data_IF_530214845587
#
_entry.id   IF_530214845587
#
_cell.length_a   1.000
_cell.length_b   1.000
_cell.length_c   1.000
_cell.angle_alpha   90.00
_cell.angle_beta   90.00
_cell.angle_gamma   90.00
#
_symmetry.space_group_name_H-M   'P 1'
#
loop_
_entity.id
_entity.type
_entity.pdbx_description
1 polymer ?
#
# COMPACT_ATOMS: atom_id res chain seq x y z
N UNK A 1 58.45 49.50 20.66
CA UNK A 1 59.07 48.68 21.30
C UNK A 1 59.06 46.79 21.56
N UNK A 2 59.54 45.44 21.23
CA UNK A 2 60.26 45.79 20.89
C UNK A 2 60.02 44.21 19.28
N UNK A 3 60.84 44.25 18.41
CA UNK A 3 60.73 43.35 17.01
C UNK A 3 61.24 41.69 17.16
N UNK A 4 60.59 41.35 16.21
CA UNK A 4 60.84 39.72 15.59
C UNK A 4 61.24 38.23 15.72
N UNK A 5 60.90 37.43 15.62
CA UNK A 5 61.81 36.63 14.62
C UNK A 5 60.29 35.43 14.23
N UNK A 6 60.38 35.52 12.96
CA UNK A 6 60.91 34.66 11.70
C UNK A 6 61.83 33.82 11.86
N UNK A 7 61.17 32.56 11.27
CA UNK A 7 62.18 31.28 10.82
C UNK A 7 61.23 30.72 9.48
N UNK A 8 61.86 30.82 8.16
CA UNK A 8 61.84 29.37 6.88
C UNK A 8 62.46 28.56 7.15
N UNK A 9 62.17 27.44 6.61
CA UNK A 9 62.97 26.79 6.11
C UNK A 9 62.21 25.45 4.82
N UNK A 10 62.83 25.96 3.69
CA UNK A 10 62.38 25.01 2.69
C UNK A 10 63.85 23.92 3.10
N UNK A 11 62.92 22.91 2.52
CA UNK A 11 63.87 21.55 2.09
C UNK A 11 62.98 20.73 0.98
N UNK A 12 63.61 20.52 -0.01
CA UNK A 12 63.18 20.17 -1.49
C UNK A 12 64.57 18.76 -1.20
N UNK A 13 63.99 17.43 -1.18
CA UNK A 13 64.83 16.78 -1.83
C UNK A 13 64.25 15.40 -2.16
N UNK A 14 64.72 14.96 -3.43
CA UNK A 14 63.90 13.72 -4.15
C UNK A 14 64.49 12.78 -3.65
N UNK A 15 63.94 11.79 -3.64
CA UNK A 15 64.80 10.23 -3.50
C UNK A 15 63.89 9.25 -4.56
N UNK A 16 63.80 9.04 -5.56
CA UNK A 16 63.39 8.10 -6.53
C UNK A 16 64.27 6.41 -5.92
N UNK A 17 62.89 5.53 -5.70
CA UNK A 17 62.95 3.80 -5.29
C UNK A 17 62.20 3.34 -6.59
N UNK A 18 62.99 2.38 -7.70
CA UNK A 18 62.59 2.14 -8.53
C UNK A 18 62.15 0.50 -7.52
N UNK A 19 61.08 0.00 -7.40
CA UNK A 19 60.56 -1.22 -6.91
C UNK A 19 59.58 -1.37 -7.94
N UNK A 20 59.50 -2.99 -8.83
CA UNK A 20 58.82 -3.35 -9.50
C UNK A 20 57.70 -4.49 -8.16
N UNK A 21 56.89 -3.74 -8.14
CA UNK A 21 55.72 -4.08 -7.48
C UNK A 21 54.33 -4.68 -8.42
N UNK A 22 54.02 -6.29 -8.89
CA UNK A 22 52.93 -6.19 -9.62
C UNK A 22 51.40 -5.97 -8.78
N UNK A 23 50.61 -4.94 -9.28
CA UNK A 23 49.62 -4.38 -8.69
C UNK A 23 48.63 -4.76 -9.91
N UNK A 24 47.44 -5.91 -9.68
CA UNK A 24 46.30 -6.20 -10.50
C UNK A 24 45.25 -4.95 -10.67
N UNK A 25 44.91 -5.33 -11.90
CA UNK A 25 43.95 -4.58 -12.52
C UNK A 25 42.42 -5.31 -11.52
N UNK A 26 42.07 -4.41 -10.70
CA UNK A 26 40.73 -4.04 -9.95
C UNK A 26 39.59 -3.46 -10.39
N UNK A 27 38.77 -3.28 -11.57
CA UNK A 27 37.59 -3.08 -11.81
C UNK A 27 36.83 -2.75 -11.36
N UNK A 28 36.67 -1.54 -10.49
CA UNK A 28 35.65 -1.67 -9.77
C UNK A 28 33.93 -1.18 -10.30
N UNK A 29 33.77 -2.40 -10.54
CA UNK A 29 32.34 -2.22 -10.98
C UNK A 29 31.18 -2.08 -9.67
N UNK A 30 31.00 -0.78 -9.39
CA UNK A 30 30.05 0.02 -8.51
C UNK A 30 28.59 -0.64 -8.76
N UNK A 31 28.23 -1.58 -8.22
CA UNK A 31 26.63 -2.07 -8.26
C UNK A 31 25.80 -0.86 -8.75
N UNK A 32 25.42 -1.46 -9.13
CA UNK A 32 23.94 -0.30 -10.27
C UNK A 32 22.70 -0.98 -9.29
N UNK A 33 22.54 -1.93 -8.57
CA UNK A 33 21.42 -2.65 -7.84
C UNK A 33 20.83 -1.75 -6.86
N UNK A 34 21.49 -0.96 -6.01
CA UNK A 34 20.73 -0.06 -5.11
C UNK A 34 20.19 1.56 -5.36
N UNK A 35 20.45 1.62 -6.91
CA UNK A 35 19.69 2.89 -7.49
C UNK A 35 18.35 2.81 -7.50
N UNK A 36 18.08 1.52 -8.00
CA UNK A 36 17.11 1.31 -8.72
C UNK A 36 15.96 0.94 -7.87
N UNK A 37 16.42 0.62 -6.01
CA UNK A 37 15.16 0.02 -5.09
C UNK A 37 14.40 2.21 -4.79
N UNK A 38 15.60 2.96 -4.49
CA UNK A 38 15.15 3.98 -4.15
C UNK A 38 14.82 4.96 -4.99
N UNK A 39 14.42 4.37 -6.57
CA UNK A 39 14.01 5.04 -7.56
C UNK A 39 12.21 4.61 -7.29
N UNK A 40 12.28 3.47 -7.05
CA UNK A 40 11.05 2.73 -7.33
C UNK A 40 9.90 3.23 -5.88
N UNK A 41 11.02 3.46 -4.73
CA UNK A 41 10.29 4.19 -3.60
C UNK A 41 9.77 5.38 -3.62
N UNK A 42 10.44 6.29 -4.42
CA UNK A 42 10.29 7.89 -4.16
C UNK A 42 9.06 7.90 -5.55
N UNK A 43 8.76 6.70 -5.74
CA UNK A 43 7.40 6.93 -7.16
C UNK A 43 6.09 6.78 -7.06
N UNK A 44 6.06 6.31 -5.34
CA UNK A 44 5.07 6.68 -4.62
C UNK A 44 4.90 6.75 -3.21
N UNK A 45 4.54 8.20 -2.39
CA UNK A 45 4.46 8.01 -1.07
C UNK A 45 3.58 7.31 -0.29
N UNK A 46 2.97 6.38 -0.83
CA UNK A 46 2.42 5.02 -0.04
C UNK A 46 2.79 3.90 -0.70
N UNK A 47 2.58 3.36 0.37
CA UNK A 47 3.05 1.49 0.03
C UNK A 47 1.67 0.73 0.96
N UNK A 48 0.98 0.07 -0.75
CA UNK A 48 0.43 -1.15 -0.13
C UNK A 48 0.53 -2.22 -0.04
N UNK A 49 0.92 -3.45 1.39
CA UNK A 49 0.62 -4.54 1.02
C UNK A 49 -0.53 -5.73 1.75
N UNK A 50 -0.90 -5.90 0.80
CA UNK A 50 -1.46 -7.53 0.77
C UNK A 50 -0.94 -8.58 1.78
N UNK A 51 -1.72 -8.68 3.41
CA UNK A 51 -0.75 -9.89 4.06
C UNK A 51 -1.62 -11.29 3.70
N UNK A 52 -3.19 -11.29 3.14
CA UNK A 52 -4.26 -12.00 2.75
C UNK A 52 -5.03 -11.37 2.31
N UNK A 53 -5.36 -12.50 1.15
CA UNK A 53 -4.96 -13.31 0.45
C UNK A 53 -3.93 -13.54 -0.10
N UNK A 54 -3.33 -14.41 0.02
CA UNK A 54 -1.72 -14.64 -0.99
C UNK A 54 -2.43 -14.90 -2.44
N UNK A 55 -0.99 -14.72 -3.46
CA UNK A 55 -1.23 -15.57 -4.30
C UNK A 55 -1.48 -16.73 -4.59
N UNK A 56 -2.24 -17.63 -5.32
CA UNK A 56 -2.78 -18.75 -5.63
C UNK A 56 -3.21 -19.49 -4.13
N UNK A 57 -3.83 -18.59 -3.19
CA UNK A 57 -4.05 -19.24 -2.13
C UNK A 57 -5.89 -19.64 -2.47
N UNK A 58 -6.30 -20.40 -1.86
CA UNK A 58 -7.73 -21.18 -1.67
C UNK A 58 -8.53 -20.76 -0.51
N UNK A 59 -9.17 -20.07 -0.83
CA UNK A 59 -9.80 -19.11 0.42
C UNK A 59 -10.95 -19.31 0.91
N UNK A 60 -11.47 -19.47 1.94
CA UNK A 60 -13.01 -19.47 2.64
C UNK A 60 -13.62 -20.64 2.77
N UNK A 61 -14.85 -20.51 3.07
CA UNK A 61 -15.51 -21.79 3.27
C UNK A 61 -17.29 -21.28 2.52
N UNK A 62 -17.76 -22.27 1.72
CA UNK A 62 -19.00 -21.74 1.26
C UNK A 62 -18.47 -20.48 0.51
N UNK A 63 -17.61 -19.67 -0.21
CA UNK A 63 -17.77 -18.37 -0.59
C UNK A 63 -17.34 -17.14 0.15
N UNK A 64 -17.24 -17.37 1.64
CA UNK A 64 -17.27 -16.56 3.13
C UNK A 64 -16.41 -16.75 3.89
N UNK A 65 -16.09 -16.07 5.33
CA UNK A 65 -15.40 -16.57 5.74
C UNK A 65 -13.54 -16.19 5.63
N UNK A 66 -13.23 -15.72 4.53
CA UNK A 66 -11.79 -15.37 3.93
C UNK A 66 -11.74 -14.15 4.83
N UNK A 67 -10.18 -13.63 4.85
CA UNK A 67 -10.15 -12.40 5.02
C UNK A 67 -9.11 -11.43 4.23
N UNK A 68 -9.60 -10.30 3.89
CA UNK A 68 -8.13 -9.25 3.30
C UNK A 68 -8.04 -8.71 4.62
N UNK A 69 -6.40 -8.65 4.08
CA UNK A 69 -5.76 -8.16 5.63
C UNK A 69 -4.92 -7.04 5.25
N UNK A 70 -4.63 -5.55 5.31
CA UNK A 70 -4.13 -4.65 4.64
C UNK A 70 -2.94 -4.16 5.85
N UNK A 71 -1.67 -3.57 4.84
CA UNK A 71 -0.82 -2.89 6.01
C UNK A 71 -0.32 -1.92 4.87
N UNK A 72 -1.16 -0.29 5.31
CA UNK A 72 -0.81 0.98 4.47
C UNK A 72 0.44 1.46 4.93
N UNK A 73 1.56 2.20 4.65
CA UNK A 73 3.02 3.16 4.95
C UNK A 73 2.63 4.37 4.09
N UNK A 74 2.53 5.13 5.14
CA UNK A 74 2.83 6.81 4.04
C UNK A 74 3.77 7.31 4.89
N UNK A 75 4.85 7.95 3.83
CA UNK A 75 5.92 8.47 3.90
C UNK A 75 5.72 9.59 4.01
N UNK A 76 6.33 10.10 4.67
CA UNK A 76 6.19 11.43 5.39
C UNK A 76 5.16 12.53 5.95
N UNK A 77 3.82 11.39 6.04
CA UNK A 77 2.84 11.89 6.13
C UNK A 77 1.97 11.70 7.01
N UNK A 78 1.81 12.72 8.15
CA UNK A 78 1.37 12.81 9.34
C UNK A 78 -0.28 12.19 9.32
N UNK A 79 -0.46 11.34 10.74
CA UNK A 79 -2.26 10.63 10.93
C UNK A 79 -3.14 11.45 10.06
N UNK A 80 -3.12 12.65 10.14
CA UNK A 80 -4.07 13.98 9.71
C UNK A 80 -4.21 13.75 8.18
N UNK A 81 -2.82 13.71 7.95
CA UNK A 81 -2.54 13.84 6.17
C UNK A 81 -3.04 12.37 5.31
N UNK A 82 -3.22 11.48 6.33
CA UNK A 82 -3.62 10.26 5.33
C UNK A 82 -5.18 10.05 5.50
N UNK A 83 -5.80 10.89 6.02
CA UNK A 83 -7.10 10.88 6.34
C UNK A 83 -8.39 10.18 7.18
N UNK A 84 -7.13 9.86 8.08
CA UNK A 84 -7.73 8.52 9.10
C UNK A 84 -8.24 9.89 9.94
N UNK A 85 -9.55 9.37 11.10
CA UNK A 85 -10.69 10.22 11.28
C UNK A 85 -10.70 9.31 13.03
N UNK A 86 -10.61 7.98 12.65
CA UNK A 86 -11.09 7.45 13.67
C UNK A 86 -11.02 5.23 13.83
N UNK A 87 -10.82 4.61 15.13
CA UNK A 87 -10.45 3.62 14.96
C UNK A 87 -12.03 2.76 14.43
N UNK A 88 -11.70 1.69 13.61
CA UNK A 88 -12.95 0.82 13.49
C UNK A 88 -12.77 -0.46 13.98
N UNK A 89 -13.14 -0.22 15.57
CA UNK A 89 -13.18 -1.28 16.88
C UNK A 89 -14.22 -2.17 17.03
N UNK A 90 -13.80 -3.69 17.56
CA UNK A 90 -14.43 -4.35 17.97
C UNK A 90 -13.51 -5.00 19.49
N UNK A 91 -13.86 -4.82 20.44
CA UNK A 91 -12.85 -5.24 21.96
C UNK A 91 -13.67 -4.28 23.39
N UNK A 92 -13.24 -4.53 24.51
CA UNK A 92 -13.80 -4.82 25.34
C UNK A 92 -14.03 -3.64 26.13
N UNK A 93 -15.27 -3.33 26.47
CA UNK A 93 -16.52 -1.76 26.42
C UNK A 93 -16.76 -2.13 24.94
N UNK A 94 -18.39 -2.47 25.01
CA UNK A 94 -19.74 -2.13 24.62
C UNK A 94 -19.48 -2.88 23.16
N UNK A 95 -18.08 -3.83 22.49
CA UNK A 95 -18.33 -4.19 21.13
C UNK A 95 -18.00 -5.85 21.15
N UNK A 96 -18.56 -6.00 20.38
CA UNK A 96 -18.39 -7.34 19.93
C UNK A 96 -18.51 -7.63 18.42
N UNK A 97 -17.39 -8.23 17.97
CA UNK A 97 -17.50 -8.75 16.05
C UNK A 97 -19.10 -9.12 15.68
N UNK A 98 -20.08 -8.75 16.07
CA UNK A 98 -21.38 -8.91 16.07
C UNK A 98 -21.51 -7.85 14.44
N UNK A 99 -22.43 -8.81 13.99
CA UNK A 99 -22.58 -8.30 12.48
C UNK A 99 -23.42 -6.85 12.79
N UNK A 100 -22.57 -5.82 11.50
CA UNK A 100 -23.07 -4.38 11.57
C UNK A 100 -25.13 -4.89 11.93
N UNK A 101 -25.39 -4.05 12.32
CA UNK A 101 -27.17 -3.41 12.62
C UNK A 101 -27.33 -3.14 11.08
N UNK A 102 -28.50 -3.78 10.60
CA UNK A 102 -28.72 -3.67 9.04
C UNK A 102 -28.36 -2.54 8.51
N UNK A 103 -27.80 -2.29 7.41
CA UNK A 103 -27.50 -1.12 6.71
C UNK A 103 -26.37 0.02 7.28
N UNK A 104 -26.05 -0.38 8.73
CA UNK A 104 -24.61 0.38 8.99
C UNK A 104 -23.28 0.17 9.20
N UNK A 105 -23.36 -0.89 7.69
CA UNK A 105 -21.85 -0.98 6.87
C UNK A 105 -22.83 -0.85 4.86
N UNK A 106 -21.65 0.02 4.67
CA UNK A 106 -22.08 0.09 3.36
C UNK A 106 -20.91 -0.22 2.06
N UNK A 107 -20.67 -0.97 0.69
CA UNK A 107 -19.65 -0.44 -0.06
C UNK A 107 -19.35 1.04 -0.20
N UNK A 108 -18.13 1.20 -0.88
CA UNK A 108 -17.39 2.36 -1.21
C UNK A 108 -16.81 3.21 -0.62
N UNK A 109 -16.55 4.23 -0.50
CA UNK A 109 -14.93 5.19 -0.12
C UNK A 109 -15.00 4.61 1.75
N UNK A 110 -14.32 4.67 2.37
CA UNK A 110 -14.34 3.84 3.85
C UNK A 110 -14.10 5.21 4.78
N UNK A 111 -14.88 5.20 5.47
CA UNK A 111 -15.39 6.83 6.63
C UNK A 111 -13.99 6.64 7.48
N UNK A 112 -12.72 5.77 7.60
CA UNK A 112 -11.74 5.91 8.22
C UNK A 112 -10.73 5.92 7.25
N UNK A 113 -10.63 5.62 6.33
CA UNK A 113 -9.58 5.41 5.59
C UNK A 113 -10.21 6.28 3.95
N UNK A 114 -10.39 7.32 4.10
CA UNK A 114 -10.84 7.67 2.82
C UNK A 114 -10.17 7.65 1.82
N UNK A 115 -8.71 7.44 1.50
CA UNK A 115 -8.25 7.26 0.23
C UNK A 115 -8.08 6.27 -0.02
N UNK A 116 -8.23 4.93 0.28
CA UNK A 116 -8.68 3.18 0.34
C UNK A 116 -9.41 3.05 -0.77
N UNK A 117 -8.48 2.36 -1.97
CA UNK A 117 -10.06 1.46 -2.79
C UNK A 117 -9.27 0.44 -2.90
N UNK A 118 -10.14 -0.74 -2.83
CA UNK A 118 -10.37 -2.22 -2.29
C UNK A 118 -11.31 -2.50 -3.62
N UNK A 119 -10.70 -3.52 -4.38
CA UNK A 119 -11.14 -4.38 -5.61
C UNK A 119 -11.47 -5.63 -5.84
N UNK A 120 -12.66 -6.25 -5.93
CA UNK A 120 -12.45 -7.52 -6.17
C UNK A 120 -13.16 -8.45 -7.90
N UNK A 121 -12.12 -8.68 -8.92
CA UNK A 121 -13.15 -8.61 -10.03
C UNK A 121 -14.15 -9.62 -10.30
N UNK A 122 -14.72 -10.54 -9.65
CA UNK A 122 -16.23 -11.44 -9.50
C UNK A 122 -17.01 -10.50 -8.75
N UNK A 123 -16.44 -9.64 -8.29
CA UNK A 123 -17.75 -9.06 -7.29
C UNK A 123 -19.02 -8.68 -7.80
N UNK A 124 -20.33 -9.00 -7.53
CA UNK A 124 -21.63 -9.54 -7.27
C UNK A 124 -22.47 -7.67 -7.98
N UNK A 125 -22.87 -7.68 -9.36
CA UNK A 125 -23.43 -6.79 -9.80
C UNK A 125 -24.91 -6.37 -9.42
N UNK A 126 -25.55 -7.33 -9.29
CA UNK A 126 -26.97 -7.48 -8.41
C UNK A 126 -27.29 -7.48 -7.55
N UNK A 127 -26.30 -7.72 -6.14
CA UNK A 127 -26.45 -7.01 -4.82
C UNK A 127 -26.94 -5.65 -4.64
N UNK A 128 -27.87 -5.57 -3.84
CA UNK A 128 -27.85 -3.88 -3.56
C UNK A 128 -26.39 -3.16 -3.13
N UNK A 129 -26.43 -2.44 -3.34
CA UNK A 129 -25.11 -1.88 -2.94
C UNK A 129 -23.74 -2.36 -3.77
N UNK A 130 -23.93 -2.83 -4.75
CA UNK A 130 -22.87 -3.59 -5.44
C UNK A 130 -23.12 -2.97 -6.78
N UNK A 131 -21.62 -2.64 -7.61
CA UNK A 131 -21.90 -1.53 -8.78
C UNK A 131 -20.96 -3.37 -9.88
N UNK A 132 -20.66 -4.73 -9.27
CA UNK A 132 -19.59 -5.23 -9.98
C UNK A 132 -18.30 -4.76 -9.29
N UNK A 133 -17.60 -5.33 -10.28
CA UNK A 133 -16.04 -5.49 -10.10
C UNK A 133 -15.54 -3.83 -9.92
N UNK A 134 -15.90 -2.91 -10.35
CA UNK A 134 -15.59 -1.39 -9.96
C UNK A 134 -16.04 -1.04 -8.43
N UNK A 135 -16.92 -1.84 -7.60
CA UNK A 135 -17.49 -2.03 -6.59
C UNK A 135 -16.05 -1.13 -5.24
N UNK A 136 -16.06 -0.43 -4.95
CA UNK A 136 -14.84 0.19 -3.94
C UNK A 136 -16.00 -0.85 -2.69
N UNK A 137 -14.98 -2.18 -2.07
CA UNK A 137 -14.97 -2.95 -1.14
C UNK A 137 -14.24 -2.10 0.30
N UNK A 138 -13.56 -1.06 0.35
CA UNK A 138 -13.00 -0.50 1.35
C UNK A 138 -13.95 -0.03 2.33
N UNK A 139 -14.94 0.28 2.24
CA UNK A 139 -15.96 0.36 3.54
C UNK A 139 -16.59 -0.43 4.22
N UNK A 140 -16.28 -2.05 3.73
CA UNK A 140 -16.37 -2.93 4.31
C UNK A 140 -15.40 -3.51 5.23
N UNK A 141 -14.31 -2.82 5.57
CA UNK A 141 -13.07 -2.98 6.58
C UNK A 141 -13.66 -2.96 7.67
N UNK A 142 -13.46 -3.61 8.71
CA UNK A 142 -14.01 -3.34 10.04
C UNK A 142 -13.37 -3.62 11.24
N UNK A 143 -11.92 -3.57 10.59
CA UNK A 143 -10.84 -3.50 11.80
C UNK A 143 -9.55 -2.83 11.90
N UNK A 144 -9.21 -1.52 11.93
CA UNK A 144 -8.36 -0.64 11.98
C UNK A 144 -7.29 -0.31 12.87
N UNK A 145 -6.18 -0.06 12.92
CA UNK A 145 -5.00 0.07 13.64
C UNK A 145 -4.14 0.88 13.06
N UNK A 146 -3.81 1.75 14.30
CA UNK A 146 -2.70 3.08 13.97
C UNK A 146 -1.44 2.42 14.34
N UNK A 147 -0.18 1.85 13.56
CA UNK A 147 0.70 0.44 14.08
C UNK A 147 2.12 1.82 14.28
N UNK A 148 2.25 2.65 13.51
CA UNK A 148 3.81 3.36 13.49
C UNK A 148 2.83 4.93 13.02
N UNK A 149 3.62 5.93 14.55
CA UNK A 149 3.23 7.37 14.04
C UNK A 149 4.92 8.25 13.71
N UNK A 150 6.24 7.71 13.56
CA UNK A 150 6.87 8.09 13.81
C UNK A 150 7.05 9.58 13.03
N UNK A 151 7.77 10.38 12.88
CA UNK A 151 8.01 11.64 12.13
C UNK A 151 8.35 11.32 11.13
N UNK A 152 8.67 10.64 10.36
CA UNK A 152 8.98 10.40 9.27
C UNK A 152 7.81 9.24 8.43
N UNK A 153 6.85 8.23 8.88
CA UNK A 153 6.13 7.38 8.30
C UNK A 153 4.65 7.54 9.61
N UNK A 154 3.91 7.39 8.53
CA UNK A 154 1.99 6.75 9.48
C UNK A 154 2.46 6.05 8.84
N UNK A 155 1.92 4.20 9.59
CA UNK A 155 1.39 2.75 9.42
C UNK A 155 -0.01 2.75 9.78
N UNK A 156 -0.88 2.18 8.72
CA UNK A 156 -2.32 1.88 9.14
C UNK A 156 -2.41 0.44 8.94
N UNK A 157 -2.99 -0.48 9.65
CA UNK A 157 -3.41 -1.67 9.30
C UNK A 157 -4.80 -1.91 9.36
N UNK A 158 -5.29 -2.31 8.39
CA UNK A 158 -6.91 -2.91 8.24
C UNK A 158 -7.09 -4.34 7.80
N UNK A 159 -8.26 -4.96 8.77
CA UNK A 159 -8.60 -5.72 8.36
C UNK A 159 -10.27 -6.43 7.92
N UNK A 160 -11.10 -6.87 6.85
CA UNK A 160 -11.61 -7.26 6.78
C UNK A 160 -12.63 -9.05 6.77
N UNK A 161 -12.92 -9.39 7.91
CA UNK A 161 -13.30 -10.43 7.50
C UNK A 161 -14.89 -10.63 6.52
N UNK A 162 -14.72 -11.12 4.89
CA UNK A 162 -15.76 -11.47 4.08
C UNK A 162 -16.38 -12.30 4.61
N UNK A 163 -18.00 -11.95 5.17
CA UNK A 163 -19.01 -12.68 5.96
C UNK A 163 -19.80 -13.31 4.87
N UNK A 164 -19.97 -12.80 3.70
CA UNK A 164 -20.51 -13.11 2.86
C UNK A 164 -20.66 -13.48 1.31
N UNK A 165 -21.19 -14.78 0.57
CA UNK A 165 -20.53 -14.98 -1.13
C UNK A 165 -20.54 -13.89 -2.03
N UNK A 166 -20.40 -12.57 -1.47
CA UNK A 166 -19.95 -11.12 -2.50
C UNK A 166 -19.45 -11.38 -3.58
N UNK A 167 -18.48 -12.28 -3.83
CA UNK A 167 -17.66 -12.26 -4.76
C UNK A 167 -17.78 -13.56 -5.57
N UNK A 168 -18.80 -14.11 -4.96
CA UNK A 168 -18.43 -15.85 -5.88
C UNK A 168 -18.74 -17.13 -4.67
N UNK A 169 -18.61 -18.05 -5.56
CA UNK A 169 -18.01 -19.59 -5.17
C UNK A 169 -17.92 -20.35 -6.09
N UNK A 170 -16.60 -21.17 -5.69
CA UNK A 170 -16.14 -22.06 -6.64
C UNK A 170 -15.37 -21.29 -7.87
N UNK A 171 -14.88 -19.74 -7.78
CA UNK A 171 -14.25 -19.11 -8.43
C UNK A 171 -12.64 -18.34 -8.81
N UNK A 172 -12.01 -18.35 -9.46
CA UNK A 172 -11.32 -17.54 -9.43
C UNK A 172 -11.05 -16.27 -10.00
N UNK A 173 -10.71 -15.25 -8.41
CA UNK A 173 -10.66 -14.17 -8.34
C UNK A 173 -9.18 -13.18 -8.42
N UNK A 174 -9.59 -12.05 -8.42
CA UNK A 174 -8.04 -11.00 -8.13
C UNK A 174 -8.49 -9.84 -7.57
N UNK A 175 -8.10 -9.88 -6.08
CA UNK A 175 -8.11 -8.84 -5.40
C UNK A 175 -6.92 -7.92 -5.65
N UNK A 176 -7.71 -6.32 -5.99
CA UNK A 176 -6.79 -4.96 -6.47
C UNK A 176 -7.11 -3.89 -5.45
N UNK A 177 -6.02 -3.69 -4.75
CA UNK A 177 -6.01 -2.78 -3.86
C UNK A 177 -4.88 -1.91 -4.03
N UNK A 178 -5.01 0.06 -3.64
CA UNK A 178 -4.62 1.24 -3.70
C UNK A 178 -4.75 1.94 -2.91
N UNK A 179 -4.35 3.37 -2.93
CA UNK A 179 -4.72 4.93 -2.30
C UNK A 179 -4.65 5.38 -3.30
N UNK A 180 -5.59 6.05 -3.00
CA UNK A 180 -5.78 7.16 -4.40
C UNK A 180 -5.04 8.48 -3.90
N UNK A 181 -4.88 9.51 -5.05
CA UNK A 181 -3.41 10.07 -5.16
C UNK A 181 -5.04 11.13 -4.51
N UNK A 182 -3.69 12.52 -3.57
CA UNK A 182 -4.47 13.74 -3.61
C UNK A 182 -4.92 14.81 -4.31
N UNK A 183 -5.88 13.90 -4.93
CA UNK A 183 -6.71 14.87 -6.53
C UNK A 183 -6.90 16.05 -6.36
N UNK A 184 -7.31 16.12 -5.29
CA UNK A 184 -8.56 17.82 -5.24
C UNK A 184 -7.25 18.36 -4.57
N UNK A 185 -5.72 18.39 -4.06
CA UNK A 185 -5.02 19.15 -3.34
C UNK A 185 -5.25 20.03 -2.17
N UNK A 186 -5.88 18.81 -1.29
CA UNK A 186 -6.20 19.37 0.14
C UNK A 186 -5.41 19.25 1.17
N UNK A 187 -4.54 18.10 0.60
CA UNK A 187 -3.21 17.73 1.42
C UNK A 187 -3.47 16.78 1.82
N UNK A 188 -4.80 15.78 1.81
CA UNK A 188 -5.33 14.07 2.43
C UNK A 188 -5.23 13.25 1.51
N UNK A 189 -5.51 12.83 1.64
CA UNK A 189 -5.46 10.68 0.71
C UNK A 189 -7.04 11.11 1.31
N UNK A 190 -8.14 11.45 0.49
CA UNK A 190 -9.74 11.49 0.99
C UNK A 190 -10.16 11.62 -0.59
N UNK A 191 -9.58 11.03 -1.67
CA UNK A 191 -10.49 11.44 -2.84
C UNK A 191 -11.00 9.99 -3.65
N UNK A 192 -10.91 8.76 -2.46
CA UNK A 192 -11.14 7.36 -3.41
C UNK A 192 -12.71 7.48 -3.60
N UNK A 193 -13.48 6.71 -4.97
CA UNK A 193 -14.29 7.14 -5.37
C UNK A 193 -15.38 6.06 -5.03
N UNK A 194 -16.78 5.70 -4.31
CA UNK A 194 -17.26 4.85 -4.16
C UNK A 194 -17.48 3.42 -5.26
N UNK A 195 -17.04 3.86 -6.28
CA UNK A 195 -17.48 2.89 -7.51
C UNK A 195 -16.22 3.20 -8.75
N UNK A 196 -15.53 2.58 -8.65
CA UNK A 196 -14.35 2.59 -9.75
C UNK A 196 -15.24 2.47 -11.35
N UNK A 197 -14.51 3.47 -12.41
CA UNK A 197 -15.38 3.12 -13.98
C UNK A 197 -14.19 2.32 -14.41
N UNK A 198 -14.41 1.60 -15.56
CA UNK A 198 -13.43 1.22 -16.50
C UNK A 198 -12.64 2.67 -17.28
N UNK A 199 -11.88 2.95 -17.22
CA UNK A 199 -11.55 4.50 -18.02
C UNK A 199 -10.63 3.92 -19.09
N UNK A 200 -9.81 2.87 -18.94
CA UNK A 200 -9.35 2.45 -20.56
C UNK A 200 -10.35 1.80 -21.85
N UNK A 201 -11.80 1.43 -21.50
CA UNK A 201 -12.40 0.92 -22.09
C UNK A 201 -11.78 -0.42 -22.40
N UNK A 202 -11.41 -1.12 -21.61
CA UNK A 202 -10.84 -2.89 -22.37
C UNK A 202 -12.29 -3.86 -21.38
N UNK A 203 -13.00 -3.16 -20.85
CA UNK A 203 -14.57 -4.10 -20.17
C UNK A 203 -14.35 -4.81 -18.90
N UNK A 204 -12.66 -4.95 -17.96
CA UNK A 204 -12.51 -4.78 -17.03
C UNK A 204 -12.66 -3.58 -15.97
N UNK A 205 -12.20 -3.92 -14.80
CA UNK A 205 -11.97 -3.09 -13.62
C UNK A 205 -10.89 -3.49 -12.93
N UNK A 206 -9.57 -2.34 -12.87
CA UNK A 206 -8.69 -3.09 -12.19
C UNK A 206 -7.64 -2.45 -12.09
N UNK A 207 -5.97 -2.75 -11.79
CA UNK A 207 -5.20 -1.51 -11.82
C UNK A 207 -4.71 -0.76 -13.01
N UNK A 208 -5.15 -1.21 -14.05
CA UNK A 208 -4.52 0.27 -15.24
C UNK A 208 -5.96 1.22 -15.16
N UNK A 209 -7.39 0.46 -14.18
CA UNK A 209 -8.02 1.95 -13.96
C UNK A 209 -7.47 2.95 -12.75
N UNK A 210 -6.60 1.91 -12.16
CA UNK A 210 -6.43 2.69 -11.16
C UNK A 210 -5.65 3.64 -11.22
N UNK A 211 -4.91 3.12 -11.87
CA UNK A 211 -3.18 3.73 -12.53
C UNK A 211 -3.52 5.63 -13.26
N UNK A 212 -4.66 4.96 -14.23
CA UNK A 212 -5.54 5.85 -14.98
C UNK A 212 -6.24 7.12 -13.85
N UNK A 213 -6.51 6.98 -13.41
CA UNK A 213 -7.68 7.67 -11.85
C UNK A 213 -6.41 8.54 -11.24
N UNK A 214 -5.19 8.28 -11.07
CA UNK A 214 -4.09 8.48 -10.32
C UNK A 214 -4.23 7.73 -9.21
N UNK A 215 -2.98 7.39 -8.50
CA UNK A 215 -2.76 6.44 -7.07
C UNK A 215 -1.46 7.23 -6.43
N UNK A 216 -2.06 7.55 -5.38
CA UNK A 216 -0.86 8.45 -4.39
C UNK A 216 0.41 6.14 -4.29
N UNK A 217 -0.01 5.88 -4.09
CA UNK A 217 0.32 3.63 -3.61
C UNK A 217 1.04 3.24 -5.03
N UNK A 218 1.92 2.38 -4.62
CA UNK A 218 2.29 1.23 -5.90
C UNK A 218 0.42 0.20 -5.56
N UNK A 219 0.16 0.32 -6.74
CA UNK A 219 -1.26 -0.49 -7.18
C UNK A 219 -0.72 -2.49 -6.85
N UNK A 220 -1.84 -2.93 -5.83
CA UNK A 220 -1.42 -4.04 -5.40
C UNK A 220 -2.01 -5.04 -6.40
N UNK A 221 -2.00 -6.20 -7.05
CA UNK A 221 -2.62 -7.38 -7.54
C UNK A 221 -2.73 -8.77 -7.00
N UNK A 222 -3.71 -9.34 -6.29
CA UNK A 222 -3.60 -10.91 -6.15
C UNK A 222 -4.62 -11.65 -6.46
N UNK A 223 -4.40 -12.93 -7.66
CA UNK A 223 -5.25 -13.73 -7.93
C UNK A 223 -5.22 -15.13 -7.07
N UNK A 224 -6.68 -15.23 -6.71
CA UNK A 224 -6.64 -16.11 -5.85
C UNK A 224 -7.73 -17.18 -5.82
N UNK A 225 -8.43 -18.11 -5.17
CA UNK A 225 -9.39 -18.68 -5.48
C UNK A 225 -10.13 -18.67 -4.22
N UNK A 226 -11.57 -18.74 -4.60
CA UNK A 226 -12.83 -19.02 -3.52
C UNK A 226 -13.13 -20.11 -3.54
N UNK A 227 -13.26 -20.58 -2.28
CA UNK A 227 -13.38 -22.05 -2.19
C UNK A 227 -14.98 -22.09 -2.11
N UNK A 228 -15.51 -23.17 -2.39
CA UNK A 228 -17.05 -23.41 -2.39
C UNK A 228 -17.50 -24.56 -1.43
N UNK A 229 -16.38 -25.19 -0.80
CA UNK A 229 -16.73 -26.40 0.28
C UNK A 229 -17.28 -26.15 1.25
N UNK A 230 -18.12 -26.60 2.15
CA UNK A 230 -18.37 -26.41 3.58
C UNK A 230 -17.58 -26.73 4.44
N UNK A 231 -17.55 -26.46 5.92
CA UNK A 231 -17.27 -26.49 6.78
C UNK A 231 -17.13 -27.86 7.91
#
# INVERSE_FOLDING_TARGET
MRKKKLGWALGASTAMILGLGVAASGLSSANASSLDRSASTARHPVKVEVLSPKRGDNAGVEGKGWIVDLKLSFRGKSLAGTGYNGLQLTGPAAHNNIAPFPGTFSTGQDDKIPGLVVLDSTTNSTLPGFSGPGTNLANLFNLSGVTDRTPHKTELWDTWIVGAPIVGQNVDTTLTVAVVDDLNHDGVYNDAPGVVKDLDGDGKIGAKDLDLMGVASNVVTVPFHINADPA
#
